data_IF_724875401914
#
_entry.id   IF_724875401914
#
_cell.length_a   1.000
_cell.length_b   1.000
_cell.length_c   1.000
_cell.angle_alpha   90.00
_cell.angle_beta   90.00
_cell.angle_gamma   90.00
#
_symmetry.space_group_name_H-M   'P 1'
#
loop_
_entity.id
_entity.type
_entity.pdbx_description
1 polymer ?
#
# COMPACT_ATOMS: atom_id res chain seq x y z
N UNK A 1 2.71 7.30 11.93
CA UNK A 1 3.30 8.79 11.03
C UNK A 1 3.84 8.36 10.36
N UNK A 2 4.30 9.52 9.23
CA UNK A 2 4.72 9.26 7.94
C UNK A 2 6.38 9.85 7.89
N UNK A 3 7.02 9.40 7.94
CA UNK A 3 8.85 9.77 7.75
C UNK A 3 9.39 10.07 6.31
N UNK A 4 8.31 10.84 5.80
CA UNK A 4 8.52 11.34 4.63
C UNK A 4 8.68 13.37 4.65
N UNK A 5 10.14 13.79 4.19
CA UNK A 5 10.67 15.26 4.08
C UNK A 5 10.36 15.32 2.62
N UNK A 6 9.76 16.91 2.12
CA UNK A 6 9.62 16.93 1.03
C UNK A 6 10.00 18.70 1.18
N UNK A 7 10.77 19.11 0.05
CA UNK A 7 10.73 20.52 0.24
C UNK A 7 9.81 21.76 -0.70
N UNK A 8 9.69 22.43 -0.22
CA UNK A 8 8.77 23.43 -0.34
C UNK A 8 8.90 24.27 -2.41
N UNK A 9 9.78 23.49 -2.16
CA UNK A 9 9.47 23.98 -3.82
C UNK A 9 8.97 22.99 -4.53
N UNK A 10 9.38 21.45 -4.27
CA UNK A 10 8.49 20.44 -4.76
C UNK A 10 7.30 20.78 -5.08
N UNK A 11 6.50 21.07 -4.10
CA UNK A 11 4.84 21.73 -3.94
C UNK A 11 4.79 22.17 -5.41
N UNK A 12 5.55 23.58 -5.26
CA UNK A 12 5.03 24.46 -6.57
C UNK A 12 5.43 23.88 -8.06
N UNK A 13 6.53 22.40 -8.18
CA UNK A 13 6.04 21.80 -9.49
C UNK A 13 5.31 20.95 -9.32
N UNK A 14 4.75 19.59 -8.29
CA UNK A 14 4.02 18.75 -8.63
C UNK A 14 1.71 19.16 -7.93
N UNK A 15 2.25 20.09 -7.49
CA UNK A 15 1.04 20.20 -6.43
C UNK A 15 1.09 19.76 -4.69
N UNK A 16 0.05 20.14 -4.25
CA UNK A 16 -0.16 19.71 -2.97
C UNK A 16 -0.73 18.11 -2.66
N UNK A 17 -0.88 18.18 -1.52
CA UNK A 17 -1.50 16.31 -1.31
C UNK A 17 -3.07 16.55 -2.10
N UNK A 18 -3.33 15.18 -2.42
CA UNK A 18 -4.77 14.90 -2.69
C UNK A 18 -5.77 14.79 -1.75
N UNK A 19 -6.35 15.77 -0.98
CA UNK A 19 -7.33 15.73 0.28
C UNK A 19 -8.51 14.64 -0.21
N UNK A 20 -8.59 14.32 -1.23
CA UNK A 20 -9.90 13.21 -1.45
C UNK A 20 -9.53 11.53 -1.12
N UNK A 21 -8.14 11.64 -0.85
CA UNK A 21 -7.12 10.56 -0.66
C UNK A 21 -6.72 10.77 0.89
N UNK A 22 -7.97 9.71 1.68
CA UNK A 22 -7.81 9.39 3.56
C UNK A 22 -6.32 8.71 3.53
N UNK A 23 -5.97 8.14 2.54
CA UNK A 23 -4.65 6.85 2.72
C UNK A 23 -3.74 6.63 1.28
N UNK A 24 -2.33 6.73 1.67
CA UNK A 24 -2.07 6.69 0.37
C UNK A 24 -1.48 7.58 -0.51
N UNK A 25 -1.89 8.96 0.40
CA UNK A 25 -1.19 10.25 -0.71
C UNK A 25 -0.39 10.73 -0.47
N UNK A 26 0.46 10.13 0.37
CA UNK A 26 1.92 9.93 0.15
C UNK A 26 2.23 9.16 -1.11
N UNK A 27 2.15 8.22 -1.17
CA UNK A 27 2.22 7.04 -2.74
C UNK A 27 1.73 8.00 -3.87
N UNK A 28 1.00 8.78 -3.90
CA UNK A 28 0.20 9.48 -4.87
C UNK A 28 1.35 10.62 -4.92
N UNK A 29 1.49 11.26 -3.95
CA UNK A 29 2.26 12.35 -4.09
C UNK A 29 3.76 11.72 -5.02
N UNK A 30 4.39 10.65 -4.32
CA UNK A 30 5.64 10.58 -4.84
C UNK A 30 5.01 10.15 -6.61
N UNK A 31 4.31 9.03 -7.04
CA UNK A 31 4.31 9.49 -8.21
C UNK A 31 4.15 10.63 -9.26
N UNK A 32 3.39 11.25 -8.97
CA UNK A 32 3.51 12.93 -9.40
C UNK A 32 5.06 13.39 -9.08
N UNK A 33 5.71 13.07 -8.09
CA UNK A 33 7.26 13.78 -7.99
C UNK A 33 8.29 12.51 -9.42
N UNK A 34 8.09 11.49 -9.42
CA UNK A 34 8.41 10.71 -10.20
C UNK A 34 8.22 11.33 -12.08
N UNK A 35 6.87 11.65 -11.84
CA UNK A 35 6.32 11.91 -13.35
C UNK A 35 6.96 13.10 -14.14
N UNK A 36 7.61 13.80 -13.05
CA UNK A 36 8.17 15.35 -13.21
C UNK A 36 9.58 15.22 -12.71
N UNK A 37 10.17 14.02 -12.84
CA UNK A 37 11.64 13.91 -12.60
C UNK A 37 12.49 14.63 -11.35
N UNK A 38 11.36 14.33 -10.04
CA UNK A 38 12.03 14.57 -8.91
C UNK A 38 12.41 13.35 -8.46
N UNK A 39 13.79 13.12 -8.32
CA UNK A 39 14.04 12.14 -7.15
C UNK A 39 13.90 12.18 -6.04
N UNK A 40 13.72 10.38 -5.91
CA UNK A 40 12.74 10.11 -4.32
C UNK A 40 14.16 9.39 -3.97
N UNK A 41 14.68 9.74 -2.25
CA UNK A 41 15.83 9.51 -1.85
C UNK A 41 15.27 8.39 -0.23
N UNK A 42 16.21 7.45 -0.28
CA UNK A 42 15.75 6.62 0.48
C UNK A 42 16.78 6.82 2.20
N UNK A 43 17.12 7.51 2.49
CA UNK A 43 18.24 8.11 4.14
C UNK A 43 18.05 6.89 5.46
N UNK A 44 18.70 5.72 5.11
CA UNK A 44 18.89 5.33 6.19
C UNK A 44 19.62 5.15 7.48
N UNK A 45 19.06 4.96 8.44
CA UNK A 45 19.27 5.21 9.65
C UNK A 45 18.85 6.30 10.19
N UNK A 46 17.80 7.18 9.62
CA UNK A 46 16.90 8.39 10.26
C UNK A 46 16.35 8.29 11.42
N UNK A 47 16.65 8.88 12.57
CA UNK A 47 16.18 8.66 13.93
C UNK A 47 15.32 9.34 13.81
N UNK A 48 14.14 8.32 13.47
CA UNK A 48 12.54 8.84 13.47
C UNK A 48 11.65 7.98 14.15
N UNK A 49 11.22 8.10 15.66
CA UNK A 49 10.39 7.41 16.32
C UNK A 49 8.73 7.46 15.57
N UNK A 50 9.07 5.61 15.50
CA UNK A 50 7.33 4.96 15.12
C UNK A 50 6.44 4.66 16.40
N UNK A 51 5.23 5.20 15.92
CA UNK A 51 4.57 4.77 17.06
C UNK A 51 3.34 3.88 16.21
N UNK A 52 3.97 2.79 16.99
CA UNK A 52 3.37 1.09 16.46
C UNK A 52 1.81 0.80 16.93
N UNK A 53 1.20 0.20 16.50
CA UNK A 53 -0.09 -0.52 16.77
C UNK A 53 0.04 -1.61 17.73
N UNK A 54 -0.07 -1.35 19.14
CA UNK A 54 0.26 -2.06 20.30
C UNK A 54 -0.80 -3.55 20.09
N UNK A 55 -1.93 -3.26 19.43
CA UNK A 55 -3.17 -4.28 19.67
C UNK A 55 -3.44 -4.90 18.07
N UNK A 56 -3.84 -5.99 18.30
CA UNK A 56 -4.26 -7.14 16.94
C UNK A 56 -5.18 -6.35 15.97
N UNK A 57 -6.07 -6.02 16.78
CA UNK A 57 -7.49 -5.61 16.31
C UNK A 57 -6.61 -4.12 15.32
N UNK A 58 -6.15 -3.12 16.32
CA UNK A 58 -5.74 -2.48 15.18
C UNK A 58 -4.26 -2.40 14.05
N UNK A 59 -4.19 -3.10 14.39
CA UNK A 59 -3.16 -4.22 13.19
C UNK A 59 -3.75 -4.55 12.10
N UNK A 60 -4.74 -5.21 12.22
CA UNK A 60 -6.19 -5.43 11.80
C UNK A 60 -6.77 -4.62 10.55
N UNK A 61 -7.35 -3.84 11.66
CA UNK A 61 -8.21 -2.90 11.00
C UNK A 61 -7.24 -1.61 10.03
N UNK A 62 -5.93 -1.54 10.38
CA UNK A 62 -5.12 -0.76 9.34
C UNK A 62 -4.33 -1.74 8.22
N UNK A 63 -4.25 -2.84 7.90
CA UNK A 63 -4.31 -3.34 6.85
C UNK A 63 -5.61 -3.72 6.12
N UNK A 64 -6.02 -4.00 6.86
CA UNK A 64 -7.86 -3.49 5.52
C UNK A 64 -7.99 -2.39 5.11
N UNK A 65 -8.12 -1.15 6.05
CA UNK A 65 -8.09 0.05 5.23
C UNK A 65 -6.80 0.39 4.26
N UNK A 66 -5.81 -0.27 4.45
CA UNK A 66 -4.70 0.05 3.06
C UNK A 66 -5.34 -1.29 2.24
N UNK A 67 -5.78 -2.33 2.09
CA UNK A 67 -6.11 -3.46 1.23
C UNK A 67 -7.59 -2.69 0.79
N UNK A 68 -8.77 -1.60 1.71
CA UNK A 68 -9.50 -1.10 0.74
C UNK A 68 -9.07 0.45 -0.41
N UNK A 69 -8.04 0.77 0.27
CA UNK A 69 -7.31 1.67 -0.78
C UNK A 69 -6.64 1.44 -2.27
N UNK A 70 -5.97 0.18 -1.84
CA UNK A 70 -5.44 0.05 -2.90
C UNK A 70 -6.08 -0.47 -4.38
N UNK A 71 -6.84 -0.66 -4.62
CA UNK A 71 -7.74 -0.33 -6.15
C UNK A 71 -7.77 0.89 -6.66
N UNK A 72 -7.69 1.82 -5.62
CA UNK A 72 -7.59 2.85 -5.98
C UNK A 72 -5.62 3.88 -6.22
N UNK A 73 -5.45 3.79 -5.18
CA UNK A 73 -3.67 4.01 -6.11
C UNK A 73 -3.31 3.42 -6.89
N UNK A 74 -3.65 2.41 -6.90
CA UNK A 74 -3.21 1.28 -8.07
C UNK A 74 -4.00 1.88 -9.49
N UNK A 75 -4.83 2.34 -9.35
CA UNK A 75 -5.70 3.23 -10.47
C UNK A 75 -5.26 4.13 -10.99
N UNK A 76 -4.22 5.03 -10.26
CA UNK A 76 -3.54 6.51 -10.29
C UNK A 76 -2.17 5.82 -11.35
N UNK A 77 -1.60 4.65 -10.95
CA UNK A 77 -0.40 4.12 -11.53
C UNK A 77 -0.93 2.92 -12.72
N UNK A 78 -0.83 3.13 -14.05
CA UNK A 78 -1.50 2.33 -14.89
C UNK A 78 -0.17 1.07 -15.16
N UNK A 79 0.62 1.66 -14.78
CA UNK A 79 2.33 1.36 -15.58
C UNK A 79 2.97 0.53 -14.01
N UNK A 80 2.36 0.04 -12.82
CA UNK A 80 2.63 -0.48 -11.79
C UNK A 80 2.94 -2.12 -11.93
N UNK A 81 4.08 -2.13 -11.70
CA UNK A 81 4.65 -3.66 -11.68
C UNK A 81 3.36 -4.64 -10.79
N UNK A 82 3.46 -5.67 -11.68
CA UNK A 82 2.09 -7.01 -11.66
C UNK A 82 1.01 -6.76 -11.17
N UNK A 83 0.37 -5.42 -12.05
CA UNK A 83 -0.88 -4.68 -12.28
C UNK A 83 -1.67 -6.11 -12.85
N UNK A 84 -1.46 -6.95 -13.57
CA UNK A 84 -2.00 -8.12 -14.53
C UNK A 84 -2.15 -9.33 -13.41
N UNK A 85 -1.57 -9.28 -11.69
CA UNK A 85 -1.75 -10.33 -10.72
C UNK A 85 -2.89 -9.44 -9.62
N UNK A 86 -3.25 -8.48 -9.80
CA UNK A 86 -4.44 -7.35 -9.66
C UNK A 86 -5.94 -7.94 -9.74
N UNK A 87 -6.41 -8.21 -8.31
CA UNK A 87 -7.82 -8.94 -9.49
C UNK A 87 -8.86 -7.34 -9.57
N UNK A 88 -9.14 -7.52 -10.42
CA UNK A 88 -10.27 -6.89 -11.18
C UNK A 88 -11.33 -6.89 -11.19
N UNK A 89 -12.21 -7.90 -10.19
CA UNK A 89 -14.04 -7.90 -10.44
C UNK A 89 -13.63 -9.13 -9.04
N UNK A 90 -14.74 -9.07 -8.32
CA UNK A 90 -14.77 -10.00 -6.91
C UNK A 90 -14.52 -11.43 -7.45
N UNK A 91 -15.06 -11.93 -8.66
CA UNK A 91 -14.55 -13.37 -8.82
C UNK A 91 -13.59 -13.75 -8.76
N UNK A 92 -12.49 -12.85 -9.61
CA UNK A 92 -11.34 -13.19 -9.81
C UNK A 92 -10.81 -12.98 -8.20
N UNK A 93 -11.18 -12.00 -7.56
CA UNK A 93 -10.56 -11.72 -5.99
C UNK A 93 -11.18 -13.33 -5.44
N UNK A 94 -12.00 -13.85 -5.03
CA UNK A 94 -12.80 -14.64 -4.49
C UNK A 94 -11.64 -15.93 -4.78
N UNK A 95 -11.29 -16.22 -6.03
CA UNK A 95 -10.58 -17.45 -7.30
C UNK A 95 -9.00 -17.15 -6.56
N UNK A 96 -8.13 -16.06 -6.42
CA UNK A 96 -7.21 -15.34 -6.11
C UNK A 96 -6.67 -15.35 -4.75
N UNK A 97 -7.99 -15.46 -3.34
CA UNK A 97 -7.98 -15.07 -2.49
C UNK A 97 -6.47 -15.98 -1.70
N UNK A 98 -6.87 -17.19 -1.98
CA UNK A 98 -5.60 -18.26 -1.03
C UNK A 98 -4.44 -18.26 -1.84
N UNK A 99 -4.10 -18.45 -3.01
CA UNK A 99 -2.80 -18.20 -3.87
C UNK A 99 -2.07 -16.31 -3.65
N UNK A 100 -2.54 -15.70 -3.77
CA UNK A 100 -2.00 -14.62 -3.44
C UNK A 100 -1.88 -14.60 -2.27
N UNK A 101 -2.66 -14.35 -0.99
CA UNK A 101 -2.36 -14.60 -0.18
C UNK A 101 -1.25 -14.71 0.77
N UNK A 102 -1.26 -16.35 0.52
CA UNK A 102 -0.08 -17.49 0.20
C UNK A 102 1.18 -16.72 -0.24
N UNK A 103 1.38 -16.60 -1.39
CA UNK A 103 2.21 -16.04 -2.11
C UNK A 103 3.04 -14.98 -1.13
N UNK A 104 1.86 -14.08 -1.31
CA UNK A 104 2.77 -12.27 -0.64
C UNK A 104 3.45 -12.78 0.80
N UNK A 105 2.96 -13.90 1.58
CA UNK A 105 3.40 -14.12 2.90
C UNK A 105 4.50 -14.77 2.93
N UNK A 106 4.84 -15.85 1.93
CA UNK A 106 5.88 -16.62 1.36
C UNK A 106 6.97 -15.83 1.08
N UNK A 107 6.18 -14.71 -0.35
CA UNK A 107 7.53 -13.49 0.27
C UNK A 107 8.30 -12.70 0.52
N UNK A 108 6.96 -12.28 1.18
CA UNK A 108 7.95 -10.91 2.76
C UNK A 108 8.70 -11.79 3.92
N UNK A 109 8.19 -13.32 4.07
CA UNK A 109 8.92 -14.16 4.70
C UNK A 109 10.22 -14.46 4.48
N UNK A 110 10.23 -14.95 2.81
CA UNK A 110 11.66 -14.64 2.46
C UNK A 110 12.26 -13.68 2.40
N UNK A 111 11.67 -12.45 2.32
CA UNK A 111 12.95 -11.19 2.10
C UNK A 111 13.28 -11.16 3.14
N UNK A 112 12.62 -11.50 4.65
CA UNK A 112 13.73 -11.54 5.91
C UNK A 112 13.67 -12.21 6.36
N UNK A 113 13.94 -13.44 5.70
CA UNK A 113 14.71 -14.89 6.50
C UNK A 113 16.14 -14.45 6.64
N UNK A 114 17.01 -13.57 5.90
CA UNK A 114 18.17 -13.39 5.28
C UNK A 114 18.60 -12.18 6.41
N UNK A 115 17.65 -11.29 7.02
CA UNK A 115 17.81 -10.53 7.57
C UNK A 115 17.45 -10.62 9.02
N UNK A 116 16.57 -11.44 9.56
CA UNK A 116 16.21 -11.76 10.83
C UNK A 116 15.39 -13.19 10.67
N UNK A 117 15.66 -14.39 11.01
CA UNK A 117 15.47 -15.35 11.50
C UNK A 117 13.80 -15.88 12.07
N UNK A 118 13.76 -14.98 13.01
CA UNK A 118 12.81 -14.66 13.83
C UNK A 118 11.65 -14.47 13.31
N UNK A 119 11.72 -14.25 12.05
CA UNK A 119 10.23 -13.29 10.85
C UNK A 119 9.28 -14.94 10.95
N UNK A 120 9.95 -16.23 10.84
CA UNK A 120 9.46 -17.06 11.37
C UNK A 120 8.26 -17.31 11.87
N UNK A 121 8.77 -16.67 13.54
CA UNK A 121 7.74 -16.84 14.54
C UNK A 121 6.65 -15.61 13.98
N UNK A 122 6.53 -14.74 13.10
CA UNK A 122 5.48 -13.80 13.20
C UNK A 122 4.91 -14.25 11.39
N UNK A 123 5.09 -15.44 10.92
CA UNK A 123 4.59 -15.81 9.90
C UNK A 123 2.94 -15.62 10.38
N UNK A 124 2.65 -16.34 11.17
CA UNK A 124 1.40 -16.69 11.37
C UNK A 124 0.62 -15.00 11.05
N UNK A 125 1.07 -13.71 12.36
CA UNK A 125 0.72 -12.48 12.05
C UNK A 125 0.33 -11.81 10.56
N UNK A 126 1.78 -12.40 9.96
CA UNK A 126 2.04 -11.55 8.69
C UNK A 126 1.22 -12.09 7.56
N UNK A 127 0.18 -14.04 7.91
CA UNK A 127 -0.51 -14.19 6.82
C UNK A 127 -1.94 -13.77 7.27
N UNK A 128 -1.79 -13.63 8.50
CA UNK A 128 -3.40 -12.31 8.99
C UNK A 128 -3.60 -11.04 8.03
N UNK A 129 -2.39 -10.13 8.07
CA UNK A 129 -2.11 -9.00 7.73
C UNK A 129 -2.77 -9.15 6.53
N UNK A 130 -1.86 -10.01 5.77
CA UNK A 130 -2.35 -10.09 4.50
C UNK A 130 -3.96 -10.89 4.07
N UNK A 131 -4.47 -10.98 5.04
CA UNK A 131 -5.68 -11.79 5.08
C UNK A 131 -6.67 -10.51 5.25
N UNK A 132 -6.59 -9.95 5.88
CA UNK A 132 -6.93 -8.52 6.12
C UNK A 132 -6.84 -7.70 5.49
N UNK A 133 -5.59 -7.24 4.53
CA UNK A 133 -5.68 -6.64 3.43
C UNK A 133 -6.51 -7.09 2.17
N UNK A 134 -6.51 -8.38 1.88
CA UNK A 134 -7.56 -8.90 1.11
C UNK A 134 -8.59 -9.13 1.41
N UNK A 135 -9.36 -8.64 2.45
CA UNK A 135 -10.79 -8.56 2.63
C UNK A 135 -11.48 -7.19 2.26
N UNK A 136 -9.87 -5.82 2.63
CA UNK A 136 -10.75 -4.42 2.55
C UNK A 136 -10.27 -4.88 1.10
N UNK A 137 -9.34 -5.32 0.22
CA UNK A 137 -9.27 -4.97 -1.31
C UNK A 137 -10.97 -5.69 -2.08
N UNK A 138 -11.35 -7.15 -1.80
CA UNK A 138 -12.06 -7.30 -1.72
C UNK A 138 -13.51 -6.46 -2.03
N UNK A 139 -13.89 -5.84 -0.90
CA UNK A 139 -14.46 -4.55 -0.42
C UNK A 139 -15.09 -3.74 -1.41
N UNK A 140 -14.16 -3.39 -2.02
CA UNK A 140 -13.89 -2.17 -2.88
C UNK A 140 -14.14 -2.56 -4.35
N UNK A 141 -13.30 -3.85 -4.70
CA UNK A 141 -13.41 -4.02 -5.63
C UNK A 141 -14.88 -4.17 -6.29
N UNK A 142 -15.51 -3.78 -7.36
CA UNK A 142 -16.67 -3.43 -8.09
C UNK A 142 -17.66 -2.22 -7.80
N UNK A 143 -16.66 -1.50 -6.47
CA UNK A 143 -17.28 -0.07 -6.45
C UNK A 143 -16.57 0.70 -7.54
N UNK A 144 -17.61 0.94 -8.63
CA UNK A 144 -17.45 2.27 -9.50
C UNK A 144 -16.22 3.06 -9.02
N UNK A 145 -14.95 3.24 -9.33
CA UNK A 145 -13.99 4.23 -8.83
C UNK A 145 -14.85 5.65 -9.46
N UNK A 146 -15.76 5.98 -9.37
CA UNK A 146 -16.00 7.33 -10.02
C UNK A 146 -15.67 8.57 -9.19
N UNK A 147 -14.75 8.38 -8.16
CA UNK A 147 -14.76 9.43 -6.94
C UNK A 147 -13.39 10.09 -7.26
N UNK A 148 -12.18 9.93 -8.14
CA UNK A 148 -10.86 10.64 -8.03
C UNK A 148 -10.50 10.75 -10.02
N UNK A 149 -10.94 10.16 -10.67
CA UNK A 149 -10.55 10.40 -11.93
C UNK A 149 -12.20 11.37 -13.21
N UNK A 150 -12.84 12.65 -11.89
CA UNK A 150 -13.59 13.63 -12.22
C UNK A 150 -13.20 14.95 -12.75
N UNK A 151 -11.55 15.41 -12.46
CA UNK A 151 -11.43 16.56 -12.75
C UNK A 151 -9.99 16.37 -12.60
N UNK A 152 -9.16 16.13 -13.93
CA UNK A 152 -8.21 16.48 -14.49
C UNK A 152 -8.57 17.37 -15.56
#
# INVERSE_FOLDING_TARGET
>A
MNNTAVQRDVFDKVGMFNEQLHLGEDIELCFRCLDRGVGLFFIPGTPVGHFDRNTLKGVWEHYYRIGEYSPIIRSLRPDSPYRWLFPKNRFMAALLFLPLTMLKTVYITNCWLRRDPSVLLFMPGIYMTNVAYYFGLYKTLGKKTERVRARE
#
